data_IF_634367800410
#
_entry.id   IF_634367800410
#
_cell.length_a   1.000
_cell.length_b   1.000
_cell.length_c   1.000
_cell.angle_alpha   90.00
_cell.angle_beta   90.00
_cell.angle_gamma   90.00
#
_symmetry.space_group_name_H-M   'P 1'
#
loop_
_entity.id
_entity.type
_entity.pdbx_description
1 polymer ?
#
# COMPACT_ATOMS: atom_id res chain seq x y z
N UNK A 1 -58.95 23.28 -33.82
CA UNK A 1 -59.05 22.59 -32.69
C UNK A 1 -58.07 23.23 -31.64
N UNK A 2 -58.27 23.99 -30.77
CA UNK A 2 -59.56 23.67 -29.29
C UNK A 2 -57.94 23.70 -28.41
N UNK A 3 -57.52 24.71 -27.53
CA UNK A 3 -57.97 25.83 -26.72
C UNK A 3 -57.27 25.81 -25.57
N UNK A 4 -56.96 26.55 -24.72
CA UNK A 4 -56.72 26.93 -23.46
C UNK A 4 -57.24 26.39 -22.53
N UNK A 5 -57.01 26.22 -21.22
CA UNK A 5 -57.41 26.81 -20.04
C UNK A 5 -57.13 26.21 -18.97
N UNK A 6 -56.58 26.83 -17.80
CA UNK A 6 -55.89 26.67 -16.56
C UNK A 6 -57.30 26.56 -15.53
N UNK A 7 -57.25 25.79 -14.72
CA UNK A 7 -57.37 26.34 -12.94
C UNK A 7 -57.31 24.76 -12.25
N UNK A 8 -56.34 24.64 -11.29
CA UNK A 8 -56.76 25.24 -9.93
C UNK A 8 -57.43 23.86 -8.73
N UNK A 9 -57.34 23.60 -8.08
CA UNK A 9 -57.45 23.27 -6.10
C UNK A 9 -58.96 22.68 -5.93
N UNK A 10 -58.63 21.25 -5.41
CA UNK A 10 -59.35 20.95 -4.12
C UNK A 10 -58.69 20.21 -3.13
N UNK A 11 -59.22 20.59 -1.97
CA UNK A 11 -58.45 20.09 -1.09
C UNK A 11 -59.69 19.08 -0.29
N UNK A 12 -58.97 18.58 1.45
CA UNK A 12 -59.13 18.35 2.34
C UNK A 12 -59.99 16.46 1.90
N UNK A 13 -59.54 15.60 2.84
CA UNK A 13 -59.78 15.18 3.91
C UNK A 13 -59.45 13.70 4.88
N UNK A 14 -59.50 13.97 5.99
CA UNK A 14 -58.58 13.15 6.89
C UNK A 14 -60.20 12.53 7.69
N UNK A 15 -59.73 11.21 7.82
CA UNK A 15 -60.27 11.06 9.11
C UNK A 15 -59.36 9.84 10.13
N UNK A 16 -58.96 9.94 11.35
CA UNK A 16 -59.38 9.31 13.04
C UNK A 16 -58.62 8.31 12.41
N UNK A 17 -57.57 7.99 13.73
CA UNK A 17 -57.20 6.74 14.33
C UNK A 17 -58.36 5.81 15.36
N UNK A 18 -58.00 5.11 15.56
CA UNK A 18 -58.17 4.51 16.95
C UNK A 18 -56.48 3.62 16.80
N UNK A 19 -56.12 3.95 18.57
CA UNK A 19 -54.98 3.50 19.49
C UNK A 19 -55.77 2.19 19.78
N UNK A 20 -54.33 1.49 20.02
CA UNK A 20 -54.49 0.05 20.89
C UNK A 20 -53.16 -0.29 21.50
N UNK A 21 -52.68 0.30 22.85
CA UNK A 21 -51.86 -0.13 23.29
C UNK A 21 -51.41 -1.33 23.57
N UNK A 22 -50.63 -2.15 23.61
CA UNK A 22 -50.68 -3.44 23.94
C UNK A 22 -48.72 -3.51 24.92
N UNK A 23 -48.59 -3.72 25.82
CA UNK A 23 -47.24 -3.73 27.10
C UNK A 23 -47.05 -5.15 27.03
N UNK A 24 -45.28 -4.96 26.30
CA UNK A 24 -44.84 -6.40 26.37
C UNK A 24 -43.43 -6.11 26.95
N UNK A 25 -43.21 -6.19 28.15
CA UNK A 25 -41.70 -6.63 28.91
C UNK A 25 -40.70 -5.68 28.23
N UNK A 26 -40.19 -4.70 29.39
CA UNK A 26 -38.71 -4.25 28.88
C UNK A 26 -37.58 -5.24 29.66
N UNK A 27 -37.18 -5.94 28.16
CA UNK A 27 -36.08 -6.90 28.68
C UNK A 27 -34.75 -5.93 29.01
N UNK A 28 -34.11 -5.89 29.96
CA UNK A 28 -33.35 -4.98 29.94
C UNK A 28 -32.38 -5.25 29.41
N UNK A 29 -31.80 -4.01 28.45
CA UNK A 29 -30.84 -4.10 27.49
C UNK A 29 -29.94 -3.74 28.10
N UNK A 30 -28.72 -4.77 28.45
CA UNK A 30 -27.14 -4.56 28.82
C UNK A 30 -26.37 -3.94 27.99
N UNK A 31 -26.54 -2.25 28.06
CA UNK A 31 -25.72 -1.36 27.59
C UNK A 31 -24.12 -2.30 27.87
N UNK A 32 -23.86 -2.60 26.21
CA UNK A 32 -22.40 -2.80 26.13
C UNK A 32 -21.78 -1.32 25.91
N UNK A 33 -20.69 -0.84 27.17
CA UNK A 33 -19.56 0.17 26.95
C UNK A 33 -19.25 0.71 26.02
N UNK A 34 -20.08 1.56 25.53
CA UNK A 34 -19.97 2.55 24.03
C UNK A 34 -18.30 2.57 24.19
N UNK A 35 -16.85 2.16 23.65
CA UNK A 35 -15.68 3.01 23.77
C UNK A 35 -16.39 4.09 22.64
N UNK A 36 -15.54 5.31 23.64
CA UNK A 36 -15.63 6.76 22.89
C UNK A 36 -14.45 6.92 22.62
N UNK A 37 -14.35 6.79 21.35
CA UNK A 37 -12.56 7.36 20.62
C UNK A 37 -12.51 8.65 20.79
N UNK A 38 -11.44 8.75 21.78
CA UNK A 38 -10.97 10.17 22.42
C UNK A 38 -10.32 11.45 21.18
N UNK A 39 -9.78 10.76 20.24
CA UNK A 39 -9.18 11.22 19.25
C UNK A 39 -8.78 10.52 17.98
N UNK A 40 -9.36 11.08 16.77
CA UNK A 40 -8.82 10.03 15.20
C UNK A 40 -7.60 10.70 14.62
N UNK A 41 -6.56 10.48 14.54
CA UNK A 41 -5.85 10.93 13.67
C UNK A 41 -5.53 10.28 12.33
N UNK A 42 -5.31 11.04 11.65
CA UNK A 42 -5.01 10.96 10.53
C UNK A 42 -3.81 11.38 9.83
N UNK A 43 -2.28 10.90 9.25
CA UNK A 43 -1.48 11.03 8.83
C UNK A 43 -1.49 10.36 7.60
N UNK A 44 -1.85 11.92 6.77
CA UNK A 44 -2.08 12.03 5.37
C UNK A 44 -0.83 11.75 4.37
N UNK A 45 0.28 12.66 5.07
CA UNK A 45 0.82 12.63 3.75
C UNK A 45 2.43 11.77 4.78
N UNK A 46 2.90 10.83 4.75
CA UNK A 46 4.60 9.83 5.29
C UNK A 46 5.20 10.73 4.87
N UNK A 47 6.20 11.07 5.06
CA UNK A 47 7.66 12.22 4.47
C UNK A 47 8.45 10.86 4.09
N UNK A 48 8.31 9.03 4.18
CA UNK A 48 9.03 8.49 4.12
C UNK A 48 8.25 7.49 3.46
N UNK A 49 9.02 6.28 2.45
CA UNK A 49 7.95 4.95 1.98
C UNK A 49 9.42 3.89 2.33
N UNK A 50 8.53 2.82 3.05
CA UNK A 50 9.67 1.94 3.55
C UNK A 50 9.33 0.41 2.05
N UNK A 51 10.63 0.14 1.75
CA UNK A 51 10.33 -0.36 0.43
C UNK A 51 10.97 -2.03 1.16
N UNK A 52 10.64 -3.20 0.50
CA UNK A 52 11.09 -4.68 0.55
C UNK A 52 11.54 -5.25 -0.74
N UNK A 53 12.89 -5.10 -1.21
CA UNK A 53 13.77 -5.41 -2.55
C UNK A 53 14.12 -7.07 -2.12
N UNK A 54 13.86 -7.92 -2.94
CA UNK A 54 14.72 -8.98 -3.26
C UNK A 54 15.38 -9.19 -4.46
N UNK A 55 16.69 -9.58 -4.56
CA UNK A 55 17.85 -9.70 -4.93
C UNK A 55 17.43 -11.00 -5.89
N UNK A 56 16.98 -10.72 -7.46
CA UNK A 56 17.06 -12.41 -8.36
C UNK A 56 18.28 -12.49 -9.38
N UNK A 57 18.57 -13.38 -9.50
CA UNK A 57 19.83 -14.02 -10.42
C UNK A 57 18.93 -14.96 -11.51
N UNK A 58 19.71 -14.69 -12.87
CA UNK A 58 19.49 -15.27 -13.94
C UNK A 58 19.77 -16.84 -13.59
N UNK A 59 21.03 -17.25 -13.42
CA UNK A 59 22.01 -18.36 -13.21
C UNK A 59 21.16 -19.43 -12.21
N UNK A 60 20.77 -20.49 -12.74
CA UNK A 60 20.21 -21.55 -12.70
C UNK A 60 19.83 -22.27 -10.97
N UNK A 61 19.10 -22.00 -10.62
CA UNK A 61 18.73 -23.12 -9.24
C UNK A 61 19.43 -24.09 -9.12
N UNK A 62 19.60 -24.99 -9.97
CA UNK A 62 20.61 -25.84 -10.11
C UNK A 62 22.08 -26.51 -10.07
N UNK A 63 22.57 -25.06 -9.65
CA UNK A 63 24.05 -25.43 -8.85
C UNK A 63 24.25 -24.17 -7.47
N UNK A 64 23.81 -25.41 -6.63
CA UNK A 64 24.26 -25.30 -5.08
C UNK A 64 25.73 -24.33 -4.96
N UNK A 65 26.23 -23.59 -5.33
CA UNK A 65 27.07 -22.83 -5.59
C UNK A 65 26.43 -21.49 -4.32
N UNK A 66 26.44 -21.71 -3.14
CA UNK A 66 25.95 -20.51 -2.45
C UNK A 66 26.54 -19.36 -2.82
N UNK A 67 25.17 -18.34 -3.25
CA UNK A 67 25.57 -16.91 -3.58
C UNK A 67 25.96 -16.09 -2.20
N UNK A 68 27.19 -15.34 -2.56
CA UNK A 68 27.73 -14.88 -1.17
C UNK A 68 26.64 -13.76 -0.75
N UNK A 69 26.52 -14.04 0.45
CA UNK A 69 25.06 -13.28 0.78
C UNK A 69 25.48 -11.77 0.61
N UNK A 70 24.26 -10.97 0.44
CA UNK A 70 24.02 -9.76 -0.19
C UNK A 70 24.89 -8.61 0.81
N UNK A 71 25.95 -8.20 0.71
CA UNK A 71 26.44 -6.96 1.84
C UNK A 71 25.76 -5.47 1.32
N UNK A 72 25.94 -4.57 2.45
CA UNK A 72 24.94 -3.10 2.54
C UNK A 72 25.51 -2.69 1.77
N UNK A 73 26.95 -2.76 1.50
CA UNK A 73 27.93 -1.87 0.36
C UNK A 73 27.63 -1.99 -1.10
N UNK A 74 27.29 -3.78 -1.28
CA UNK A 74 27.14 -3.82 -2.82
C UNK A 74 25.91 -3.62 -3.06
N UNK A 75 24.76 -4.08 -2.39
CA UNK A 75 23.27 -3.43 -2.46
C UNK A 75 22.95 -1.46 -2.54
N UNK A 76 23.94 -1.14 -1.86
CA UNK A 76 24.04 0.29 -1.99
C UNK A 76 24.34 0.84 -3.46
N UNK A 77 25.50 0.20 -3.55
CA UNK A 77 25.82 0.27 -5.33
C UNK A 77 24.89 0.17 -6.52
N UNK A 78 24.53 -1.09 -6.19
CA UNK A 78 23.69 -1.51 -6.93
C UNK A 78 22.10 -0.57 -7.32
N UNK A 79 21.84 -0.30 -5.85
CA UNK A 79 20.48 0.88 -5.54
C UNK A 79 20.59 2.31 -6.43
N UNK A 80 21.93 2.84 -5.93
CA UNK A 80 22.39 4.12 -6.43
C UNK A 80 22.52 3.97 -8.39
N UNK A 81 23.50 2.92 -8.73
CA UNK A 81 23.53 2.67 -10.02
C UNK A 81 22.14 2.33 -10.76
N UNK A 82 21.24 1.50 -10.15
CA UNK A 82 20.02 1.56 -10.91
C UNK A 82 19.35 2.74 -10.83
N UNK A 83 19.54 3.63 -9.88
CA UNK A 83 18.72 5.14 -9.76
C UNK A 83 19.33 6.19 -10.78
N UNK A 84 20.87 6.22 -10.79
CA UNK A 84 20.95 6.58 -11.22
C UNK A 84 21.21 7.04 -13.10
N UNK A 85 20.57 5.24 -13.78
CA UNK A 85 20.61 5.15 -14.86
C UNK A 85 19.39 5.46 -15.36
N UNK A 86 18.05 5.06 -14.43
CA UNK A 86 16.73 5.18 -14.88
C UNK A 86 16.60 7.46 -14.73
N UNK A 87 16.93 7.46 -13.50
CA UNK A 87 16.83 9.08 -12.77
C UNK A 87 18.10 10.41 -13.48
N UNK A 88 18.76 9.65 -13.77
CA UNK A 88 20.14 11.00 -13.91
C UNK A 88 20.33 11.22 -12.84
N UNK A 89 20.98 12.70 -12.90
CA UNK A 89 21.47 13.33 -11.44
C UNK A 89 20.54 13.35 -10.23
N UNK A 90 18.86 13.19 -10.38
CA UNK A 90 18.21 13.44 -9.51
C UNK A 90 18.27 12.03 -8.90
N UNK A 91 18.33 10.99 -9.95
CA UNK A 91 18.89 9.54 -8.58
C UNK A 91 19.78 9.31 -7.93
N UNK A 92 21.05 9.95 -8.49
CA UNK A 92 22.00 10.37 -7.88
C UNK A 92 22.23 11.01 -6.31
N UNK A 93 20.84 11.61 -6.11
CA UNK A 93 21.13 12.69 -5.43
C UNK A 93 19.41 11.91 -3.91
N UNK A 94 19.11 10.84 -4.42
CA UNK A 94 17.82 10.34 -3.34
C UNK A 94 18.24 10.09 -2.19
N UNK A 95 18.31 10.62 -0.80
CA UNK A 95 18.49 9.73 -0.18
C UNK A 95 18.16 7.94 0.20
N UNK A 96 18.92 7.24 0.58
CA UNK A 96 18.61 6.10 0.59
C UNK A 96 19.04 5.21 1.59
N UNK A 97 18.51 5.09 2.97
CA UNK A 97 19.07 4.26 4.05
C UNK A 97 18.43 2.54 4.09
N UNK A 98 19.55 2.14 4.26
CA UNK A 98 19.19 0.06 4.31
C UNK A 98 19.18 -0.14 5.72
N UNK A 99 18.15 -0.71 6.01
CA UNK A 99 17.41 -0.81 7.31
C UNK A 99 18.16 -2.02 7.56
N UNK A 100 17.54 -2.96 6.79
CA UNK A 100 17.92 -3.96 6.78
C UNK A 100 18.70 -5.06 6.18
N UNK A 101 19.61 -5.91 6.08
CA UNK A 101 19.55 -7.04 5.24
C UNK A 101 19.26 -8.55 5.68
N UNK A 102 18.74 -9.11 4.83
CA UNK A 102 18.75 -11.02 5.21
C UNK A 102 18.87 -11.73 3.77
N UNK A 103 19.98 -12.27 3.71
CA UNK A 103 19.74 -13.61 2.86
C UNK A 103 20.27 -12.31 1.24
N UNK A 104 19.25 -12.19 0.55
CA UNK A 104 19.20 -11.49 -0.50
C UNK A 104 18.15 -10.28 -0.26
N UNK A 105 17.25 -10.38 0.79
CA UNK A 105 16.02 -9.78 0.71
C UNK A 105 17.02 -8.09 1.53
N UNK A 106 16.31 -6.75 1.36
CA UNK A 106 17.22 -6.00 1.41
C UNK A 106 15.43 -4.86 1.58
N UNK A 107 15.41 -4.45 2.90
CA UNK A 107 14.19 -3.16 3.36
C UNK A 107 15.24 -1.92 3.41
N UNK A 108 14.74 -0.96 2.84
CA UNK A 108 14.93 0.54 2.46
C UNK A 108 14.38 1.68 3.10
N UNK A 109 14.94 2.63 3.22
CA UNK A 109 13.59 3.81 3.33
C UNK A 109 14.12 4.21 2.40
N UNK A 110 13.18 5.36 1.69
CA UNK A 110 13.36 6.52 0.63
C UNK A 110 12.16 7.58 1.23
N UNK A 111 12.63 8.51 0.57
CA UNK A 111 11.62 10.11 0.31
C UNK A 111 10.31 9.84 0.16
N UNK A 112 8.90 9.81 0.49
CA UNK A 112 7.87 9.53 0.14
C UNK A 112 7.75 9.55 -1.25
N UNK A 113 7.99 10.90 -1.78
CA UNK A 113 8.31 11.11 -3.00
C UNK A 113 8.83 10.59 -4.09
N UNK A 114 9.63 10.34 -4.14
CA UNK A 114 10.65 9.64 -4.85
C UNK A 114 10.25 8.14 -4.90
N UNK A 115 9.50 7.49 -4.48
CA UNK A 115 9.17 5.86 -4.64
C UNK A 115 8.59 5.57 -5.87
N UNK A 116 8.04 6.31 -6.62
CA UNK A 116 7.73 6.13 -7.36
C UNK A 116 8.41 5.60 -8.82
N UNK A 117 9.75 6.59 -8.76
CA UNK A 117 10.41 6.46 -9.69
C UNK A 117 11.70 5.67 -9.32
N UNK A 118 11.25 5.15 -7.74
CA UNK A 118 12.38 4.05 -7.56
C UNK A 118 11.97 2.79 -7.85
N UNK A 119 11.10 2.64 -7.53
CA UNK A 119 10.24 1.15 -8.00
C UNK A 119 10.46 0.94 -9.54
N UNK A 120 9.98 1.93 -10.61
CA UNK A 120 10.47 2.01 -12.16
C UNK A 120 11.78 1.87 -11.62
N UNK A 121 13.26 2.60 -11.57
CA UNK A 121 14.62 2.03 -11.55
C UNK A 121 14.64 0.72 -11.29
N UNK A 122 13.84 0.70 -10.42
CA UNK A 122 14.01 -1.00 -9.52
C UNK A 122 13.97 -1.89 -10.78
N UNK A 123 12.54 -1.91 -11.10
CA UNK A 123 11.59 -2.90 -11.74
C UNK A 123 12.95 -3.17 -13.74
N UNK A 124 13.66 -1.71 -13.49
CA UNK A 124 14.44 -1.99 -15.29
C UNK A 124 16.02 -2.13 -14.64
N UNK A 125 15.98 -2.43 -13.70
CA UNK A 125 17.46 -2.43 -13.49
C UNK A 125 17.83 -3.95 -13.84
N UNK A 126 19.42 -4.32 -14.05
CA UNK A 126 20.11 -5.66 -14.32
C UNK A 126 21.50 -5.41 -14.24
N UNK A 127 22.03 -6.33 -13.37
CA UNK A 127 23.44 -6.23 -13.17
C UNK A 127 24.42 -7.33 -14.25
N UNK A 128 25.69 -6.82 -14.09
CA UNK A 128 26.55 -7.41 -15.51
C UNK A 128 26.33 -9.40 -15.16
N UNK A 129 26.23 -9.62 -14.20
CA UNK A 129 25.63 -10.94 -14.03
C UNK A 129 24.35 -11.36 -14.38
N UNK A 130 23.61 -10.60 -15.15
CA UNK A 130 22.00 -11.23 -15.00
C UNK A 130 21.10 -11.25 -14.03
N UNK A 131 21.90 -10.28 -12.73
CA UNK A 131 21.21 -9.89 -11.47
C UNK A 131 19.97 -9.17 -11.56
N UNK A 132 18.95 -8.95 -11.10
CA UNK A 132 17.63 -7.97 -11.05
C UNK A 132 16.88 -8.09 -9.70
N UNK A 133 16.18 -6.29 -9.73
CA UNK A 133 15.82 -6.29 -8.57
C UNK A 133 14.33 -6.78 -8.17
N UNK A 134 13.45 -7.53 -7.83
CA UNK A 134 12.39 -7.85 -7.47
C UNK A 134 11.85 -6.51 -6.31
N UNK A 135 10.75 -6.12 -6.55
CA UNK A 135 10.01 -5.82 -5.20
C UNK A 135 8.69 -6.39 -4.65
N UNK A 136 9.43 -6.73 -3.56
CA UNK A 136 8.32 -7.75 -2.49
C UNK A 136 7.17 -7.28 -2.37
N UNK A 137 7.23 -5.45 -2.01
CA UNK A 137 6.13 -4.80 -1.66
C UNK A 137 6.75 -3.92 -0.72
N UNK A 138 5.58 -2.21 -0.72
CA UNK A 138 6.04 -1.06 0.50
C UNK A 138 5.42 -0.56 1.09
N UNK A 139 5.42 -0.06 2.04
CA UNK A 139 4.71 0.63 2.76
C UNK A 139 4.70 1.82 3.07
N UNK A 140 3.95 2.97 3.53
CA UNK A 140 4.03 4.21 4.39
C UNK A 140 4.51 4.22 5.94
N UNK A 141 4.63 3.21 6.35
CA UNK A 141 4.69 2.75 7.76
C UNK A 141 5.47 2.11 8.65
N UNK A 142 5.82 0.97 8.08
CA UNK A 142 6.61 -0.15 8.32
C UNK A 142 7.19 -0.78 7.26
N UNK A 143 8.40 -1.23 7.77
CA UNK A 143 9.66 -1.77 6.76
C UNK A 143 8.93 -3.12 6.75
N UNK A 144 7.91 -4.15 7.74
CA UNK A 144 7.87 -5.11 6.80
C UNK A 144 7.11 -5.43 6.07
N UNK A 145 6.52 -4.33 5.49
CA UNK A 145 5.96 -3.95 3.97
C UNK A 145 6.11 -5.48 3.15
N UNK A 146 5.12 -6.67 4.07
CA UNK A 146 5.26 -7.57 3.24
C UNK A 146 3.68 -7.53 2.71
N UNK A 147 4.12 -7.51 0.74
CA UNK A 147 3.05 -7.29 0.23
C UNK A 147 2.12 -8.60 0.16
N UNK A 148 0.86 -8.86 0.58
CA UNK A 148 0.47 -9.94 0.86
C UNK A 148 0.00 -11.16 -0.21
N UNK A 149 0.20 -10.35 -1.39
CA UNK A 149 0.23 -10.94 -2.46
C UNK A 149 1.21 -10.54 -3.82
N UNK A 150 2.58 -10.41 -3.87
CA UNK A 150 3.51 -9.62 -4.09
C UNK A 150 3.54 -10.06 -5.42
N UNK A 151 2.70 -11.28 -6.02
CA UNK A 151 3.17 -11.85 -7.78
C UNK A 151 4.39 -13.65 -7.02
N UNK A 152 4.75 -13.43 -6.10
CA UNK A 152 6.05 -14.56 -5.76
C UNK A 152 5.72 -15.36 -5.84
N UNK A 153 4.86 -16.48 -5.63
CA UNK A 153 3.86 -17.10 -6.01
C UNK A 153 4.03 -17.52 -7.63
N UNK A 154 3.99 -16.73 -8.52
CA UNK A 154 3.81 -16.95 -9.73
C UNK A 154 5.26 -17.71 -10.64
N UNK A 155 6.08 -17.14 -10.02
CA UNK A 155 7.63 -17.09 -10.67
C UNK A 155 8.34 -18.32 -10.19
N UNK A 156 7.68 -19.49 -9.13
CA UNK A 156 8.68 -20.27 -9.31
C UNK A 156 9.78 -20.41 -7.97
N UNK A 157 10.17 -20.98 -7.02
CA UNK A 157 11.26 -20.99 -6.23
C UNK A 157 12.50 -21.81 -6.96
#
# INVERSE_FOLDING_TARGET
>A
MAEDVSMAEAAVTAPTQPATQTSTASKKRVRTPKTHTLANLTLRNPQWSYIHLSLVSAKSPSSSLEYPPLDVLTAHLHLTSALSQFLGLHGGAIPIDILKLEGQDVWIRIPADDRVGFVAAMGGWTGRGGEGWRVVGWSSWSADASGRDGGRDLFGD
#
